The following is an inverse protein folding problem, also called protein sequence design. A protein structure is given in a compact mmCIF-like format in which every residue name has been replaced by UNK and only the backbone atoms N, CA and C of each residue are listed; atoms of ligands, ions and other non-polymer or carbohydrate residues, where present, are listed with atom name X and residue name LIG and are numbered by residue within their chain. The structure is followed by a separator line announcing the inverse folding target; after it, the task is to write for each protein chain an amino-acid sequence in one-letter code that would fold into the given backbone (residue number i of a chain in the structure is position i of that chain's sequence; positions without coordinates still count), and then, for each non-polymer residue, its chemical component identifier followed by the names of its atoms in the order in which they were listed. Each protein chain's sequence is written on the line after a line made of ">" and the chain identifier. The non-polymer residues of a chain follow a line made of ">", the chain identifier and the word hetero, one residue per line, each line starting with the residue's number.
data_IF_125262054448
#
_entry.id   IF_125262054448
#
_cell.length_a   1.000
_cell.length_b   1.000
_cell.length_c   1.000
_cell.angle_alpha   90.00
_cell.angle_beta   90.00
_cell.angle_gamma   90.00
#
_symmetry.space_group_name_H-M   'P 1'
#
loop_
_entity.id
_entity.type
_entity.pdbx_description
1 polymer ?
#
# COMPACT_ATOMS: atom_id res chain seq x y z
N UNK A 1 -15.24 7.74 -4.22
CA UNK A 1 -14.17 7.43 -3.77
C UNK A 1 -12.78 8.57 -3.88
N UNK A 2 -11.79 8.40 -2.68
CA UNK A 2 -11.12 9.44 -2.77
C UNK A 2 -9.78 8.66 -2.67
N UNK A 3 -8.59 8.54 -3.13
CA UNK A 3 -7.01 8.00 -2.73
C UNK A 3 -6.57 9.09 -1.69
N UNK A 4 -6.06 8.56 -0.86
CA UNK A 4 -5.63 9.52 0.46
C UNK A 4 -4.40 8.64 1.07
N UNK A 5 -3.42 9.68 1.33
CA UNK A 5 -2.64 8.96 2.98
C UNK A 5 -3.61 8.50 3.86
N UNK A 6 -2.82 7.47 4.66
CA UNK A 6 -3.56 6.96 6.11
C UNK A 6 -2.85 7.32 6.99
N UNK A 7 -3.42 7.66 8.49
CA UNK A 7 -2.71 7.79 9.70
C UNK A 7 -1.97 6.12 10.06
N UNK A 8 -1.31 5.58 10.73
CA UNK A 8 -0.83 4.64 11.27
C UNK A 8 -2.29 3.73 12.03
N UNK A 9 -2.64 4.94 12.82
CA UNK A 9 -4.05 4.52 13.97
C UNK A 9 -4.90 3.69 13.03
N UNK A 10 -5.31 4.42 11.69
CA UNK A 10 -6.70 4.26 11.36
C UNK A 10 -6.14 2.91 9.69
N UNK A 11 -5.19 2.95 9.42
CA UNK A 11 -4.36 2.10 8.57
C UNK A 11 -4.84 0.53 9.38
N UNK A 12 -3.92 0.67 10.48
CA UNK A 12 -3.63 -0.48 11.07
C UNK A 12 -5.09 -1.14 11.86
N UNK A 13 -5.59 -0.10 12.23
CA UNK A 13 -6.93 -0.69 12.40
C UNK A 13 -8.07 -1.25 11.59
N UNK A 14 -7.73 -0.78 10.22
CA UNK A 14 -8.72 -1.48 9.09
C UNK A 14 -7.64 -2.75 8.60
N UNK A 15 -6.33 -2.85 8.67
CA UNK A 15 -5.46 -3.72 8.44
C UNK A 15 -6.07 -5.20 9.30
N UNK A 16 -5.99 -5.24 10.98
CA UNK A 16 -5.97 -6.27 11.62
C UNK A 16 -7.63 -6.51 11.23
N UNK A 17 -8.84 -6.04 10.59
CA UNK A 17 -9.96 -6.49 10.46
C UNK A 17 -10.11 -7.15 8.95
N UNK A 18 -8.89 -7.00 8.24
CA UNK A 18 -9.76 -7.26 6.46
C UNK A 18 -9.09 -9.07 6.53
N UNK A 19 -9.83 -9.69 5.92
CA UNK A 19 -9.84 -10.74 5.40
C UNK A 19 -8.10 -11.25 4.90
N UNK A 20 -7.16 -10.57 4.04
CA UNK A 20 -6.17 -10.60 4.06
C UNK A 20 -5.16 -9.93 4.82
N UNK A 21 -5.67 -9.92 6.64
CA UNK A 21 -4.43 -8.98 7.33
C UNK A 21 -3.28 -9.92 7.21
N UNK A 22 -2.29 -9.42 7.37
CA UNK A 22 -0.32 -9.91 7.49
C UNK A 22 0.20 -9.47 8.27
N UNK A 23 0.61 -9.70 8.96
CA UNK A 23 1.73 -9.00 9.83
C UNK A 23 2.71 -8.14 8.67
N UNK A 24 3.10 -8.36 7.78
CA UNK A 24 3.87 -7.77 6.30
C UNK A 24 3.22 -6.00 5.79
N UNK A 25 1.65 -6.09 6.52
CA UNK A 25 0.62 -4.95 6.10
C UNK A 25 0.13 -4.44 7.44
N UNK A 26 1.17 -3.93 8.13
CA UNK A 26 1.17 -3.14 9.12
C UNK A 26 2.29 -2.35 9.60
N UNK A 27 2.08 -1.23 10.31
CA UNK A 27 2.74 -0.04 10.42
C UNK A 27 4.40 -0.75 10.86
N UNK A 28 4.29 -1.62 11.95
CA UNK A 28 5.06 -2.29 13.11
C UNK A 28 6.13 -2.51 12.06
N UNK A 29 5.79 -3.38 10.87
CA UNK A 29 6.29 -3.88 9.59
C UNK A 29 6.74 -2.52 8.80
N UNK A 30 6.24 -1.31 8.79
CA UNK A 30 6.92 -0.30 7.81
C UNK A 30 7.98 0.17 8.85
N UNK A 31 7.82 0.56 10.27
CA UNK A 31 8.99 0.63 10.73
C UNK A 31 9.80 0.35 11.38
N UNK A 32 10.11 -1.51 11.03
CA UNK A 32 11.19 -2.32 10.98
C UNK A 32 11.60 -1.85 9.47
N UNK A 33 11.36 -1.31 8.81
CA UNK A 33 11.58 -1.53 7.30
C UNK A 33 12.57 0.18 7.22
N UNK A 34 11.55 1.32 7.98
CA UNK A 34 12.58 2.12 8.00
C UNK A 34 13.42 1.92 8.54
N UNK A 35 13.97 1.36 9.72
CA UNK A 35 15.12 1.30 9.96
C UNK A 35 16.12 0.35 9.60
N UNK A 36 15.99 -0.40 8.55
CA UNK A 36 16.87 -0.40 6.98
C UNK A 36 17.27 0.15 5.52
N UNK A 37 16.55 0.92 5.53
CA UNK A 37 16.33 2.34 4.61
C UNK A 37 15.68 1.94 3.43
N UNK A 38 14.48 1.78 4.43
CA UNK A 38 13.17 1.90 3.24
C UNK A 38 12.12 2.97 4.16
N UNK A 39 11.61 3.68 2.63
CA UNK A 39 10.40 4.66 3.01
C UNK A 39 9.04 3.77 3.71
N UNK A 40 8.34 4.11 4.07
CA UNK A 40 6.64 3.82 4.49
C UNK A 40 5.87 4.26 3.78
N UNK A 41 4.70 4.26 3.28
CA UNK A 41 3.67 4.84 2.65
C UNK A 41 2.46 4.07 3.32
N UNK A 42 1.53 4.81 3.47
CA UNK A 42 0.46 4.38 4.06
C UNK A 42 -0.59 4.76 3.24
N UNK A 43 -1.46 3.93 2.43
CA UNK A 43 -2.29 4.58 1.30
C UNK A 43 -3.47 4.02 1.42
N UNK A 44 -4.14 4.82 1.18
CA UNK A 44 -5.64 4.20 0.90
C UNK A 44 -6.91 4.63 0.36
N UNK A 45 -8.01 4.02 0.17
CA UNK A 45 -9.04 5.16 -0.55
C UNK A 45 -10.10 5.03 0.45
N UNK A 46 -10.97 6.43 0.33
CA UNK A 46 -12.33 6.54 1.80
C UNK A 46 -13.21 6.73 0.74
N UNK A 47 -14.25 6.00 1.28
CA UNK A 47 -15.71 6.65 0.44
C UNK A 47 -16.28 7.01 2.02
N UNK A 48 -17.02 8.35 2.04
CA UNK A 48 -16.99 9.14 2.77
C UNK A 48 -15.57 9.00 4.18
N UNK A 49 -16.21 8.71 5.40
CA UNK A 49 -15.24 8.48 6.30
C UNK A 49 -14.62 6.91 6.40
N UNK A 50 -15.43 5.79 5.55
CA UNK A 50 -14.79 4.93 5.52
C UNK A 50 -13.93 4.69 4.57
N UNK A 51 -12.56 3.68 5.43
CA UNK A 51 -11.49 3.13 4.14
C UNK A 51 -12.38 1.93 3.95
N UNK A 52 -11.77 1.54 2.42
CA UNK A 52 -12.49 0.69 2.03
C UNK A 52 -11.63 -0.12 0.83
N UNK A 53 -10.28 0.61 0.91
CA UNK A 53 -8.98 -0.48 0.61
C UNK A 53 -8.12 0.41 1.21
N UNK A 54 -7.03 -0.25 1.34
CA UNK A 54 -5.24 0.49 2.16
C UNK A 54 -4.40 -0.48 1.12
N UNK A 55 -3.35 0.08 1.12
CA UNK A 55 -2.16 -0.69 1.47
C UNK A 55 -0.74 0.03 2.12
N UNK A 56 0.17 -0.96 2.90
CA UNK A 56 1.36 -0.30 2.98
C UNK A 56 2.04 -0.38 1.71
N UNK A 57 2.91 0.46 1.17
CA UNK A 57 3.86 0.38 0.34
C UNK A 57 5.54 0.79 0.85
N UNK A 58 6.10 -0.17 0.42
CA UNK A 58 7.92 0.48 1.23
C UNK A 58 8.33 1.13 -0.47
N UNK A 59 9.02 2.09 -0.34
CA UNK A 59 10.48 2.32 -1.36
C UNK A 59 11.85 2.45 -0.63
N UNK A 60 12.16 2.19 -2.14
CA UNK A 60 13.52 1.97 -1.66
C UNK A 60 14.28 2.87 -2.96
N UNK A 61 15.37 3.79 -3.18
CA UNK A 61 16.65 4.50 -3.44
C UNK A 61 17.71 3.35 -4.76
N UNK A 62 17.00 3.80 -5.75
CA UNK A 62 18.23 2.89 -6.52
C UNK A 62 19.69 3.23 -7.06
N UNK A 63 20.90 2.64 -7.66
CA UNK A 63 21.36 3.93 -7.60
C UNK A 63 21.75 4.71 -8.73
N UNK A 64 20.76 4.66 -9.36
CA UNK A 64 20.43 4.69 -10.59
C UNK A 64 19.88 6.30 -10.29
N UNK A 65 18.79 6.36 -9.02
CA UNK A 65 18.06 7.97 -8.89
C UNK A 65 16.52 7.77 -8.48
N UNK A 66 16.08 6.64 -9.26
CA UNK A 66 14.94 6.08 -8.73
C UNK A 66 14.57 5.45 -7.96
N UNK A 67 13.09 5.30 -7.61
CA UNK A 67 13.19 4.09 -6.37
C UNK A 67 12.15 3.13 -6.80
N UNK A 68 12.20 2.00 -6.38
CA UNK A 68 11.88 0.98 -6.39
C UNK A 68 10.46 0.76 -5.08
N UNK A 69 9.14 0.53 -5.76
CA UNK A 69 8.18 0.21 -4.73
C UNK A 69 7.77 -1.21 -4.60
N UNK A 70 7.05 -1.05 -3.84
CA UNK A 70 7.40 -2.94 -3.07
C UNK A 70 5.70 -3.12 -2.30
N UNK A 71 4.75 -3.74 -2.37
CA UNK A 71 3.35 -3.76 -1.52
C UNK A 71 3.73 -5.24 -1.11
N UNK A 72 4.20 -6.04 -0.05
CA UNK A 72 4.31 -6.76 0.71
C UNK A 72 2.86 -7.77 1.11
N UNK A 73 2.84 -8.62 0.38
CA UNK A 73 1.02 -9.21 0.88
C UNK A 73 0.37 -8.84 -0.03
N UNK A 74 0.56 -7.50 -0.67
CA UNK A 74 -0.54 -7.13 -1.67
C UNK A 74 -1.77 -5.93 -0.88
N UNK A 75 -2.34 -5.27 -1.70
CA UNK A 75 -3.27 -4.74 -1.01
C UNK A 75 -4.26 -5.38 -0.28
N UNK A 76 -4.79 -4.68 0.49
CA UNK A 76 -5.98 -4.73 1.44
C UNK A 76 -6.95 -4.56 0.83
N UNK A 77 -7.89 -5.03 -0.04
CA UNK A 77 -9.04 -4.70 -1.14
C UNK A 77 -9.51 -5.83 -1.18
N UNK A 78 -10.83 -5.84 -1.56
CA UNK A 78 -11.69 -6.36 -2.69
C UNK A 78 -11.62 -6.45 -3.73
N UNK A 79 -10.60 -8.07 -3.80
CA UNK A 79 -9.94 -7.90 -5.36
C UNK A 79 -11.31 -8.85 -6.11
N UNK A 80 -12.60 -8.89 -5.57
CA UNK A 80 -14.02 -8.72 -6.92
C UNK A 80 -14.21 -7.68 -7.00
N UNK A 81 -14.11 -6.68 -6.35
CA UNK A 81 -14.58 -5.09 -6.71
C UNK A 81 -13.58 -4.85 -7.89
N UNK A 82 -14.03 -4.75 -9.16
CA UNK A 82 -13.07 -4.13 -10.09
C UNK A 82 -12.82 -2.63 -10.55
N UNK A 83 -13.74 -2.12 -9.66
CA UNK A 83 -13.98 -0.90 -10.01
C UNK A 83 -12.89 -0.28 -8.95
N UNK A 84 -12.95 -0.90 -7.44
CA UNK A 84 -12.46 -0.29 -6.27
C UNK A 84 -10.98 -0.81 -6.96
N UNK A 85 -10.49 -1.93 -7.50
CA UNK A 85 -8.95 -2.25 -7.94
C UNK A 85 -8.62 -1.67 -8.95
N UNK A 86 -9.22 -1.03 -9.66
CA UNK A 86 -8.50 -0.47 -11.15
C UNK A 86 -8.65 1.05 -10.26
N UNK A 87 -8.98 2.10 -9.90
CA UNK A 87 -9.13 2.81 -9.44
C UNK A 87 -7.92 2.80 -8.10
N UNK A 88 -7.79 1.98 -7.23
CA UNK A 88 -6.62 1.86 -6.61
C UNK A 88 -5.39 1.94 -6.99
N UNK A 89 -5.01 0.78 -7.80
CA UNK A 89 -4.32 0.64 -8.74
C UNK A 89 -3.31 1.78 -9.38
N UNK A 90 -4.51 2.18 -10.37
CA UNK A 90 -4.30 3.91 -11.35
C UNK A 90 -3.41 4.95 -9.97
N UNK A 91 -4.19 5.43 -8.96
CA UNK A 91 -3.67 6.27 -8.33
C UNK A 91 -2.57 5.68 -7.56
N UNK A 92 -1.83 4.28 -7.41
CA UNK A 92 -0.58 4.12 -6.75
C UNK A 92 -0.35 3.99 -7.93
N UNK A 93 -0.06 3.81 -8.82
CA UNK A 93 0.85 3.97 -10.42
C UNK A 93 1.16 5.27 -10.24
N UNK A 94 0.10 5.76 -10.19
CA UNK A 94 0.87 7.80 -10.70
C UNK A 94 1.32 8.32 -9.04
N UNK A 95 0.87 7.62 -7.97
CA UNK A 95 1.65 8.00 -6.48
C UNK A 95 3.27 7.87 -6.58
N UNK A 96 3.34 6.63 -7.10
CA UNK A 96 4.43 6.09 -7.16
C UNK A 96 5.48 7.40 -8.25
N UNK A 97 5.05 7.13 -9.70
CA UNK A 97 5.59 7.73 -10.73
C UNK A 97 6.06 9.40 -10.55
N UNK A 98 4.89 10.16 -9.56
CA UNK A 98 5.41 11.54 -8.86
C UNK A 98 6.61 11.04 -8.04
N UNK A 99 6.80 10.15 -7.53
CA UNK A 99 8.66 10.35 -6.89
C UNK A 99 8.84 9.71 -7.38
N UNK A 100 9.08 9.51 -8.50
CA UNK A 100 10.34 8.98 -9.62
C UNK A 100 10.39 7.62 -9.50
N UNK A 101 8.73 6.62 -9.01
CA UNK A 101 8.97 5.43 -8.84
C UNK A 101 8.83 4.67 -10.71
N UNK A 102 10.04 3.50 -11.11
CA UNK A 102 10.00 2.92 -11.91
C UNK A 102 9.76 1.50 -11.93
N UNK A 103 9.55 0.61 -10.87
CA UNK A 103 8.76 -0.22 -10.61
C UNK A 103 8.03 -0.88 -9.20
N UNK A 104 6.82 -1.50 -9.88
CA UNK A 104 5.91 -1.78 -8.43
C UNK A 104 5.88 -3.29 -8.46
N UNK A 105 5.90 -3.41 -7.29
CA UNK A 105 6.33 -5.39 -7.17
C UNK A 105 5.00 -5.32 -6.35
N UNK A 106 4.27 -6.09 -6.05
CA UNK A 106 3.13 -6.58 -5.88
C UNK A 106 2.99 -8.11 -5.45
N UNK A 107 3.21 -8.61 -4.09
CA UNK A 107 3.19 -9.83 -3.75
C UNK A 107 1.80 -9.89 -2.74
N UNK A 108 0.63 -10.71 -3.82
CA UNK A 108 -0.74 -10.74 -3.03
C UNK A 108 -0.26 -12.13 -2.02
N UNK A 109 -1.77 -11.49 -1.09
CA UNK A 109 -1.89 -13.14 -0.06
C UNK A 109 -2.50 -14.02 -0.53
N UNK A 110 -3.01 -13.56 -1.85
CA UNK A 110 -3.71 -14.80 -2.23
C UNK A 110 -3.48 -15.93 -2.95
N UNK A 111 -3.88 -16.98 -2.70
CA UNK A 111 -3.11 -18.13 -3.47
C UNK A 111 -4.04 -18.94 -4.25
N UNK A 112 -3.47 -19.58 -5.28
CA UNK A 112 -4.18 -19.84 -6.59
C UNK A 112 -4.30 -21.31 -6.30
#
# INVERSE_FOLDING_TARGET
>A
MKFVKLEEREFDNFASKHPYSSFYQTSSWGHLKEANGWNMHLLGVKDGNKIIAASLLLSKKTPIGYYMFYAPRGFLIDYDNMKLLEFFTENIKKYAKDKKGIFIKIDPYISY
#
